data_IF_568764167319
#
_entry.id   IF_568764167319
#
_cell.length_a   1.000
_cell.length_b   1.000
_cell.length_c   1.000
_cell.angle_alpha   90.00
_cell.angle_beta   90.00
_cell.angle_gamma   90.00
#
_symmetry.space_group_name_H-M   'P 1'
#
loop_
_entity.id
_entity.type
_entity.pdbx_description
1 polymer ?
#
# COMPACT_ATOMS: atom_id res chain seq x y z
N UNK A 1 -44.70 -13.60 48.59
CA UNK A 1 -43.78 -14.60 49.29
C UNK A 1 -43.69 -15.70 48.18
N UNK A 2 -42.87 -15.72 47.28
CA UNK A 2 -41.52 -16.49 46.91
C UNK A 2 -42.14 -17.17 46.13
N UNK A 3 -41.03 -17.78 44.91
CA UNK A 3 -39.87 -17.36 44.59
C UNK A 3 -39.87 -17.75 43.01
N UNK A 4 -39.04 -16.64 41.64
CA UNK A 4 -39.15 -17.31 40.53
C UNK A 4 -37.77 -18.46 40.63
N UNK A 5 -37.96 -19.19 39.27
CA UNK A 5 -36.97 -20.17 39.03
C UNK A 5 -35.88 -19.31 37.92
N UNK A 6 -35.11 -18.61 38.16
CA UNK A 6 -33.95 -18.48 36.82
C UNK A 6 -33.26 -19.57 36.85
N UNK A 7 -33.32 -19.84 35.54
CA UNK A 7 -32.55 -20.53 34.83
C UNK A 7 -31.77 -20.65 34.09
N UNK A 8 -30.54 -20.34 34.32
CA UNK A 8 -29.02 -20.24 33.65
C UNK A 8 -29.10 -19.94 32.09
N UNK A 9 -28.25 -18.68 31.59
CA UNK A 9 -26.99 -18.51 31.31
C UNK A 9 -26.57 -19.54 30.87
N UNK A 10 -27.20 -19.30 29.17
CA UNK A 10 -26.01 -19.87 28.32
C UNK A 10 -25.38 -18.96 27.28
N UNK A 11 -24.84 -18.31 27.64
CA UNK A 11 -24.02 -17.23 26.97
C UNK A 11 -22.71 -17.68 27.24
N UNK A 12 -22.41 -18.34 26.39
CA UNK A 12 -20.62 -18.67 26.18
C UNK A 12 -20.52 -19.52 24.40
N UNK A 13 -19.07 -18.66 24.20
CA UNK A 13 -18.93 -19.10 22.65
C UNK A 13 -19.72 -19.38 21.30
N UNK A 14 -19.84 -18.19 20.90
CA UNK A 14 -20.11 -17.72 19.47
C UNK A 14 -18.88 -17.41 19.29
N UNK A 15 -17.64 -17.63 18.90
CA UNK A 15 -16.40 -16.93 18.48
C UNK A 15 -16.71 -17.51 16.81
N UNK A 16 -17.61 -16.91 15.88
CA UNK A 16 -17.31 -16.99 14.70
C UNK A 16 -16.20 -15.90 13.91
N UNK A 17 -15.74 -16.58 12.86
CA UNK A 17 -14.82 -15.22 12.58
C UNK A 17 -15.19 -13.95 12.12
N UNK A 18 -15.56 -12.52 12.17
CA UNK A 18 -15.73 -11.92 11.44
C UNK A 18 -13.82 -11.92 10.85
N UNK A 19 -14.71 -12.22 9.37
CA UNK A 19 -13.93 -11.49 8.30
C UNK A 19 -12.39 -11.77 8.19
N UNK A 20 -11.29 -12.59 7.60
CA UNK A 20 -9.59 -12.46 7.76
C UNK A 20 -9.81 -11.82 6.39
N UNK A 21 -10.65 -11.77 5.70
CA UNK A 21 -10.61 -11.93 3.84
C UNK A 21 -10.64 -10.19 3.40
N UNK A 22 -10.76 -9.28 4.57
CA UNK A 22 -10.54 -7.98 4.40
C UNK A 22 -9.29 -7.81 4.48
N UNK A 23 -8.47 -7.97 5.15
CA UNK A 23 -7.09 -7.61 5.40
C UNK A 23 -5.99 -7.93 4.45
N UNK A 24 -5.80 -9.04 3.55
CA UNK A 24 -5.48 -9.72 2.46
C UNK A 24 -5.38 -8.31 0.95
N UNK A 25 -7.26 -7.70 0.76
CA UNK A 25 -7.20 -7.13 -0.10
C UNK A 25 -6.67 -5.98 0.38
N UNK A 26 -5.99 -5.40 1.79
CA UNK A 26 -5.64 -3.89 2.14
C UNK A 26 -4.47 -3.78 1.66
N UNK A 27 -3.30 -5.01 1.91
CA UNK A 27 -1.75 -4.63 1.39
C UNK A 27 -1.82 -4.61 -0.41
N UNK A 28 -2.63 -5.55 -1.09
CA UNK A 28 -2.03 -5.34 -2.62
C UNK A 28 -2.78 -3.69 -2.90
N UNK A 29 -4.18 -3.82 -2.31
CA UNK A 29 -4.32 -2.24 -2.63
C UNK A 29 -3.12 -1.21 -2.33
N UNK A 30 -2.70 -0.79 -1.20
CA UNK A 30 -1.99 -0.13 -0.37
C UNK A 30 -1.04 -0.30 -1.82
N UNK A 31 -0.15 -1.35 -2.26
CA UNK A 31 1.03 -1.39 -3.00
C UNK A 31 0.57 -0.90 -4.34
N UNK A 32 -0.53 -1.05 -4.79
CA UNK A 32 -1.21 -1.11 -6.15
C UNK A 32 -1.26 0.90 -6.04
N UNK A 33 -1.89 1.76 -5.22
CA UNK A 33 -2.39 2.54 -4.76
C UNK A 33 -1.03 3.65 -4.70
N UNK A 34 0.17 3.21 -4.19
CA UNK A 34 1.67 3.59 -4.14
C UNK A 34 2.15 3.56 -5.71
N UNK A 35 2.10 2.60 -6.38
CA UNK A 35 2.79 2.48 -7.82
C UNK A 35 1.88 3.58 -8.60
N UNK A 36 0.57 4.12 -8.43
CA UNK A 36 -0.15 4.72 -8.98
C UNK A 36 0.26 6.18 -8.98
N UNK A 37 0.67 6.43 -7.24
CA UNK A 37 0.90 7.58 -6.92
C UNK A 37 2.51 7.66 -7.37
N UNK A 38 3.41 6.88 -7.74
CA UNK A 38 5.01 6.92 -7.95
C UNK A 38 4.59 7.18 -9.65
N UNK A 39 3.51 6.76 -10.09
CA UNK A 39 3.35 7.11 -11.73
C UNK A 39 2.76 8.24 -12.14
N UNK A 40 1.71 8.54 -11.04
CA UNK A 40 1.44 9.89 -11.51
C UNK A 40 2.84 10.83 -11.04
N UNK A 41 3.72 11.06 -10.11
CA UNK A 41 4.96 12.10 -10.22
C UNK A 41 5.70 11.64 -10.91
N UNK A 42 6.06 10.45 -11.74
CA UNK A 42 6.47 10.63 -13.00
C UNK A 42 5.73 11.02 -14.30
N UNK A 43 4.85 10.98 -14.02
CA UNK A 43 4.03 12.31 -15.39
C UNK A 43 4.06 13.58 -15.02
N UNK A 44 4.19 13.88 -14.05
CA UNK A 44 4.14 15.21 -13.21
C UNK A 44 5.94 15.78 -13.36
N UNK A 45 6.48 15.03 -13.42
CA UNK A 45 8.14 15.46 -13.41
C UNK A 45 8.30 15.66 -14.92
N UNK A 46 7.71 14.74 -16.05
CA UNK A 46 7.80 14.74 -17.17
C UNK A 46 6.90 16.01 -17.55
N UNK A 47 6.18 16.23 -17.41
CA UNK A 47 5.46 17.31 -17.97
C UNK A 47 5.85 18.79 -17.49
N UNK A 48 6.26 18.67 -16.65
CA UNK A 48 7.39 19.57 -15.66
C UNK A 48 8.75 20.42 -16.58
N UNK A 49 9.22 19.12 -16.90
CA UNK A 49 10.27 19.37 -17.65
C UNK A 49 9.89 19.51 -18.87
N UNK A 50 8.90 19.31 -19.75
CA UNK A 50 8.67 19.98 -21.00
C UNK A 50 7.88 21.28 -21.12
N UNK A 51 7.08 21.37 -20.10
CA UNK A 51 6.74 23.10 -19.93
C UNK A 51 7.94 23.98 -20.12
N UNK A 52 9.02 23.04 -19.10
CA UNK A 52 10.59 24.05 -19.06
C UNK A 52 11.01 24.24 -20.12
N UNK A 53 11.27 23.06 -20.98
CA UNK A 53 12.13 22.81 -22.24
C UNK A 53 11.45 24.10 -22.92
N UNK A 54 10.08 24.07 -22.73
CA UNK A 54 9.33 25.05 -24.50
C UNK A 54 9.32 26.59 -23.58
N UNK A 55 10.06 26.73 -22.91
CA UNK A 55 10.02 28.30 -21.80
C UNK A 55 8.57 28.62 -21.24
N UNK A 56 7.70 27.23 -21.03
CA UNK A 56 6.09 28.02 -20.28
C UNK A 56 6.68 28.05 -18.75
N UNK A 57 7.45 27.13 -18.44
CA UNK A 57 7.61 27.14 -16.71
C UNK A 57 9.27 28.34 -16.51
N UNK A 58 8.89 29.00 -15.45
CA UNK A 58 9.82 29.91 -14.96
C UNK A 58 10.58 29.21 -13.92
N UNK A 59 10.04 28.21 -13.67
CA UNK A 59 10.45 27.68 -11.82
C UNK A 59 11.38 26.50 -12.28
N UNK A 60 12.70 26.49 -12.69
CA UNK A 60 13.79 25.52 -12.10
C UNK A 60 13.77 24.64 -11.15
N UNK A 61 13.75 25.09 -9.97
CA UNK A 61 12.89 24.40 -8.88
C UNK A 61 12.08 23.57 -8.40
N UNK A 62 11.25 23.44 -8.86
CA UNK A 62 9.84 23.03 -8.94
C UNK A 62 9.82 21.79 -10.18
N UNK A 63 10.15 22.20 -10.96
CA UNK A 63 10.99 20.63 -12.04
C UNK A 63 11.72 19.68 -11.16
N UNK A 64 12.98 20.44 -10.48
CA UNK A 64 14.10 19.43 -9.92
C UNK A 64 13.51 19.11 -8.46
N UNK A 65 12.39 19.51 -7.92
CA UNK A 65 11.46 19.10 -6.46
C UNK A 65 10.79 17.65 -7.09
N UNK A 66 9.76 17.97 -8.07
CA UNK A 66 9.21 17.06 -8.62
C UNK A 66 10.11 15.79 -9.41
N UNK A 67 10.91 15.95 -9.58
CA UNK A 67 11.84 14.91 -10.75
C UNK A 67 12.49 14.06 -9.41
N UNK A 68 13.00 14.66 -7.92
CA UNK A 68 13.27 13.93 -7.09
C UNK A 68 12.53 13.05 -5.95
N UNK A 69 11.44 13.43 -6.06
CA UNK A 69 9.81 12.95 -5.57
C UNK A 69 9.81 11.95 -6.12
N UNK A 70 9.79 11.94 -8.21
CA UNK A 70 9.64 10.29 -8.42
C UNK A 70 10.87 9.33 -8.14
N UNK A 71 12.19 10.29 -8.25
CA UNK A 71 12.98 9.23 -7.97
C UNK A 71 13.22 8.31 -6.62
N UNK A 72 12.69 9.21 -5.88
CA UNK A 72 12.51 8.28 -4.34
C UNK A 72 11.28 7.45 -3.95
N UNK A 73 10.43 7.80 -4.86
CA UNK A 73 9.37 7.07 -5.57
C UNK A 73 9.30 5.44 -5.74
N UNK A 74 10.16 5.86 -7.47
CA UNK A 74 10.71 4.70 -7.84
C UNK A 74 11.74 3.73 -7.43
N UNK A 75 12.84 4.11 -6.54
CA UNK A 75 13.68 3.55 -5.42
C UNK A 75 12.94 3.22 -4.26
N UNK A 76 12.22 3.26 -3.75
CA UNK A 76 11.12 3.12 -2.96
C UNK A 76 10.29 1.49 -3.60
N UNK A 77 9.53 1.65 -4.61
CA UNK A 77 9.02 0.25 -5.38
C UNK A 77 9.91 -0.65 -5.83
N UNK A 78 11.36 -0.07 -6.41
CA UNK A 78 12.17 -1.51 -6.77
C UNK A 78 12.37 -2.18 -5.54
N UNK A 79 13.03 -1.40 -3.94
CA UNK A 79 13.00 -1.99 -3.18
C UNK A 79 11.74 -2.91 -2.46
N UNK A 80 10.65 -2.56 -2.33
CA UNK A 80 9.30 -3.33 -2.40
C UNK A 80 9.69 -4.55 -3.44
N UNK A 81 9.66 -4.24 -4.84
CA UNK A 81 9.94 -5.80 -5.47
C UNK A 81 11.00 -6.66 -5.12
N UNK A 82 11.88 -6.09 -4.88
CA UNK A 82 13.26 -7.21 -4.57
C UNK A 82 12.93 -7.55 -3.17
N UNK A 83 12.54 -6.93 -2.21
CA UNK A 83 11.74 -7.39 -0.84
C UNK A 83 10.52 -8.56 -1.25
N UNK A 84 10.28 -8.31 -1.95
CA UNK A 84 8.33 -9.39 -2.29
C UNK A 84 9.23 -10.58 -2.93
N UNK A 85 9.98 -10.50 -4.30
CA UNK A 85 10.96 -11.50 -4.82
C UNK A 85 11.68 -12.16 -3.64
N UNK A 86 12.45 -11.96 -2.40
CA UNK A 86 12.91 -12.78 -1.74
C UNK A 86 12.41 -13.54 -0.67
N UNK A 87 11.26 -12.85 -0.22
CA UNK A 87 9.79 -13.47 0.45
C UNK A 87 9.53 -14.83 -0.11
N UNK A 88 9.34 -14.60 -1.61
CA UNK A 88 8.69 -15.66 -2.25
C UNK A 88 9.71 -16.71 -2.60
N UNK A 89 10.90 -16.31 -2.89
CA UNK A 89 12.10 -17.51 -2.48
C UNK A 89 12.12 -18.27 -1.58
N UNK A 90 12.19 -17.52 -0.29
CA UNK A 90 12.63 -18.02 1.00
C UNK A 90 11.60 -18.97 1.35
N UNK A 91 9.84 -18.59 0.98
CA UNK A 91 8.53 -19.51 1.45
C UNK A 91 9.37 -20.74 0.55
N UNK A 92 9.71 -20.84 -0.92
CA UNK A 92 10.22 -21.91 -1.68
C UNK A 92 11.32 -23.19 -0.88
N UNK A 93 12.22 -22.23 -0.22
CA UNK A 93 13.36 -22.88 0.34
C UNK A 93 12.79 -23.72 1.49
N UNK A 94 11.79 -22.93 2.44
CA UNK A 94 11.37 -23.91 3.48
C UNK A 94 10.45 -25.31 3.16
N UNK A 95 10.20 -25.20 2.04
CA UNK A 95 9.05 -26.90 1.44
C UNK A 95 10.30 -27.98 1.00
N UNK A 96 11.50 -27.59 0.88
CA UNK A 96 12.09 -28.94 0.43
C UNK A 96 13.07 -29.41 1.45
#
# INVERSE_FOLDING_TARGET
>A
MAINPVSQQNNMINHRPENRSAENTSFKKTINSFLSDVNNLLNDAEKQVSDMASGKAENIHDVMIAAEKANIGLELVVEIRNKLLEAYQEMMRMQV
#
